data_IF_761156745086
#
_entry.id   IF_761156745086
#
_cell.length_a   1.000
_cell.length_b   1.000
_cell.length_c   1.000
_cell.angle_alpha   90.00
_cell.angle_beta   90.00
_cell.angle_gamma   90.00
#
_symmetry.space_group_name_H-M   'P 1'
#
loop_
_entity.id
_entity.type
_entity.pdbx_description
1 polymer ?
#
# COMPACT_ATOMS: atom_id res chain seq x y z
N UNK A 1 20.35 -6.15 -15.08
CA UNK A 1 18.33 -6.21 -13.90
C UNK A 1 18.81 -5.09 -13.20
N UNK A 2 18.56 -4.10 -13.10
CA UNK A 2 18.54 -2.85 -11.92
C UNK A 2 17.98 -3.03 -11.02
N UNK A 3 17.84 -4.02 -9.95
CA UNK A 3 17.22 -4.02 -8.47
C UNK A 3 17.03 -3.10 -8.39
N UNK A 4 15.42 -2.12 -8.17
CA UNK A 4 15.48 -1.16 -7.55
C UNK A 4 15.33 -1.19 -5.97
N UNK A 5 16.83 -0.73 -5.61
CA UNK A 5 17.31 -0.51 -4.39
C UNK A 5 16.37 0.54 -3.85
N UNK A 6 14.93 0.31 -3.17
CA UNK A 6 14.05 1.14 -2.25
C UNK A 6 15.65 1.30 -1.30
N UNK A 7 16.19 2.96 -1.37
CA UNK A 7 16.90 3.27 0.19
C UNK A 7 15.89 3.12 1.37
N UNK A 8 16.92 2.59 2.07
CA UNK A 8 16.05 2.61 3.66
C UNK A 8 15.29 3.76 3.88
N UNK A 9 15.43 5.22 3.35
CA UNK A 9 14.34 6.41 3.38
C UNK A 9 12.78 6.38 2.99
N UNK A 10 13.25 5.45 1.50
CA UNK A 10 12.10 5.51 0.65
C UNK A 10 11.07 4.26 1.32
N UNK A 11 12.01 2.81 1.76
CA UNK A 11 11.39 2.12 2.74
C UNK A 11 10.41 2.24 4.18
N UNK A 12 11.04 3.43 4.52
CA UNK A 12 10.54 4.51 6.01
C UNK A 12 9.34 5.33 5.04
N UNK A 13 9.38 5.62 4.42
CA UNK A 13 8.16 6.33 3.65
C UNK A 13 7.60 5.77 3.41
N UNK A 14 7.42 4.68 2.97
CA UNK A 14 6.48 3.62 1.75
C UNK A 14 5.83 2.81 3.35
N UNK A 15 6.61 2.36 4.40
CA UNK A 15 5.64 1.88 5.49
C UNK A 15 5.37 2.67 6.01
N UNK A 16 5.42 3.93 6.04
CA UNK A 16 4.46 4.80 6.85
C UNK A 16 3.12 5.19 5.61
N UNK A 17 3.38 5.20 4.48
CA UNK A 17 2.52 5.16 3.76
C UNK A 17 1.50 4.22 3.91
N UNK A 18 2.16 3.08 3.99
CA UNK A 18 1.38 1.47 4.07
C UNK A 18 0.36 1.24 5.53
N UNK A 19 0.60 1.97 6.68
CA UNK A 19 0.18 2.28 8.15
C UNK A 19 -0.77 3.68 7.86
N UNK A 20 -0.49 4.56 7.27
CA UNK A 20 -2.00 5.52 6.95
C UNK A 20 -2.92 5.13 6.28
N UNK A 21 -2.54 4.16 4.84
CA UNK A 21 -3.62 3.36 4.44
C UNK A 21 -4.32 2.15 5.11
N UNK A 22 -3.73 1.51 6.10
CA UNK A 22 -4.28 0.64 6.66
C UNK A 22 -5.33 1.33 8.06
N UNK A 23 -4.46 2.37 8.50
CA UNK A 23 -5.26 2.54 9.71
C UNK A 23 -6.67 3.94 9.10
N UNK A 24 -6.99 4.02 7.72
CA UNK A 24 -7.86 4.92 7.03
C UNK A 24 -9.17 3.53 6.83
N UNK A 25 -8.39 2.63 6.10
CA UNK A 25 -9.21 1.29 5.81
C UNK A 25 -9.89 0.71 6.98
N UNK A 26 -9.18 0.90 8.57
CA UNK A 26 -9.89 0.10 9.19
C UNK A 26 -10.79 1.80 10.03
N UNK A 27 -10.55 2.59 9.73
CA UNK A 27 -11.47 3.95 10.13
C UNK A 27 -12.55 3.74 8.95
N UNK A 28 -12.38 3.67 7.87
CA UNK A 28 -13.67 3.48 6.86
C UNK A 28 -14.67 2.39 7.43
N UNK A 29 -14.19 1.23 8.00
CA UNK A 29 -14.32 0.13 8.80
C UNK A 29 -14.69 -0.84 7.50
N UNK A 30 -13.80 -1.24 6.58
CA UNK A 30 -13.57 -1.78 6.06
C UNK A 30 -12.93 -2.87 6.55
N UNK A 31 -13.78 -4.37 6.53
CA UNK A 31 -13.97 -5.47 7.44
C UNK A 31 -12.64 -5.89 6.21
N UNK A 32 -11.79 -5.45 5.79
CA UNK A 32 -10.51 -6.07 4.69
C UNK A 32 -9.08 -6.18 6.15
N UNK A 33 -8.89 -7.74 5.87
CA UNK A 33 -7.76 -7.96 6.60
C UNK A 33 -6.51 -7.65 6.51
N UNK A 34 -6.00 -7.20 7.43
CA UNK A 34 -4.28 -6.68 6.94
C UNK A 34 -3.26 -7.05 6.23
N UNK A 35 -3.81 -8.50 5.66
CA UNK A 35 -2.52 -9.35 4.93
C UNK A 35 -3.23 -8.93 3.49
N UNK A 36 -4.71 -9.30 3.03
CA UNK A 36 -5.12 -9.08 1.96
C UNK A 36 -4.86 -7.27 1.11
N UNK A 37 -4.36 -6.18 2.50
CA UNK A 37 -4.12 -5.10 2.15
C UNK A 37 -2.41 -5.04 1.32
N UNK A 38 -1.53 -5.86 2.61
CA UNK A 38 -0.45 -5.95 2.55
C UNK A 38 0.09 -6.84 0.99
N UNK A 39 -1.14 -7.82 0.95
CA UNK A 39 -0.78 -8.31 -0.86
C UNK A 39 -1.25 -7.87 -2.10
N UNK A 40 -1.90 -7.00 -1.77
CA UNK A 40 -2.18 -5.82 -3.20
C UNK A 40 -1.40 -4.99 -3.08
N UNK A 41 -0.66 -4.34 -2.37
CA UNK A 41 0.32 -3.03 -2.13
C UNK A 41 1.59 -4.27 -2.57
N UNK A 42 1.94 -5.44 -2.24
CA UNK A 42 2.90 -6.06 -3.32
C UNK A 42 2.68 -6.43 -4.17
N UNK A 43 1.60 -6.90 -4.54
CA UNK A 43 1.21 -6.58 -6.37
C UNK A 43 1.32 -5.77 -6.93
N UNK A 44 1.02 -4.13 -6.60
CA UNK A 44 0.82 -3.08 -7.06
C UNK A 44 2.49 -2.39 -7.03
N UNK A 45 3.13 -3.15 -6.39
CA UNK A 45 4.67 -2.39 -5.98
C UNK A 45 5.35 -3.09 -7.47
N UNK A 46 5.22 -4.81 -7.33
CA UNK A 46 5.58 -5.63 -8.28
C UNK A 46 4.86 -5.36 -10.12
N UNK A 47 3.87 -4.61 -10.10
CA UNK A 47 3.95 -4.17 -11.19
C UNK A 47 4.25 -2.90 -11.52
N UNK A 48 5.25 -2.18 -10.65
CA UNK A 48 5.65 -0.76 -10.79
C UNK A 48 5.07 0.19 -10.82
N UNK A 49 4.17 0.44 -9.64
CA UNK A 49 2.91 0.95 -9.01
C UNK A 49 3.94 1.52 -8.01
N UNK A 50 4.10 2.79 -7.73
CA UNK A 50 4.51 2.74 -6.48
C UNK A 50 3.88 4.57 -6.27
N UNK A 51 3.05 4.87 -6.80
CA UNK A 51 2.23 5.92 -6.94
C UNK A 51 1.31 5.94 -5.34
N UNK A 52 1.48 6.30 -3.83
CA UNK A 52 0.81 6.65 -3.05
C UNK A 52 -0.61 6.59 -3.05
N UNK A 53 -0.99 7.73 -3.82
CA UNK A 53 -2.70 7.70 -4.45
C UNK A 53 -3.05 6.40 -4.76
N UNK A 54 -2.55 5.85 -5.87
CA UNK A 54 -3.43 4.36 -6.47
C UNK A 54 -3.42 3.28 -5.62
N UNK A 55 -1.90 3.50 -4.75
CA UNK A 55 -1.90 2.40 -3.41
C UNK A 55 -3.16 2.45 -2.57
N UNK A 56 -3.65 3.74 -2.21
CA UNK A 56 -5.02 4.40 -1.52
C UNK A 56 -6.29 4.20 -2.30
N UNK A 57 -6.28 4.01 -3.27
CA UNK A 57 -7.45 4.08 -4.40
C UNK A 57 -7.76 2.42 -4.54
N UNK A 58 -6.70 1.66 -4.97
CA UNK A 58 -6.25 0.28 -5.11
C UNK A 58 -7.48 -0.12 -3.76
N UNK A 59 -6.75 -0.09 -2.85
CA UNK A 59 -7.37 -0.74 -1.25
C UNK A 59 -8.87 0.29 -1.01
N UNK A 60 -8.87 1.50 -1.23
CA UNK A 60 -10.29 2.26 -0.74
C UNK A 60 -11.28 1.81 -1.88
N UNK A 61 -10.83 1.94 -2.55
CA UNK A 61 -12.42 2.07 -3.79
C UNK A 61 -13.01 0.42 -4.42
N UNK A 62 -12.48 -0.45 -3.56
CA UNK A 62 -12.59 -1.69 -3.49
C UNK A 62 -13.59 -2.28 -2.35
N UNK A 63 -13.61 -1.46 -1.13
CA UNK A 63 -14.31 -1.23 -0.04
C UNK A 63 -15.57 -0.95 -0.14
N UNK A 64 -15.95 -0.03 -0.60
CA UNK A 64 -17.14 0.60 -1.16
C UNK A 64 -18.32 -0.68 -2.02
#
# INVERSE_FOLDING_TARGET
MTLCHYSSEELDELQQLLKSIIDEAHQMSLNIPDEDIIEKLYDLADRGERDPEKLREAILTKAA
#
